data_IF_569089041223
#
_entry.id   IF_569089041223
#
_cell.length_a   1.000
_cell.length_b   1.000
_cell.length_c   1.000
_cell.angle_alpha   90.00
_cell.angle_beta   90.00
_cell.angle_gamma   90.00
#
_symmetry.space_group_name_H-M   'P 1'
#
loop_
_entity.id
_entity.type
_entity.pdbx_description
1 polymer ?
#
# COMPACT_ATOMS: atom_id res chain seq x y z
N UNK A 1 -14.58 -4.55 -26.65
CA UNK A 1 -13.36 -4.22 -26.55
C UNK A 1 -12.82 -3.54 -27.78
N UNK A 2 -12.80 -2.12 -27.49
CA UNK A 2 -12.06 -1.73 -28.74
C UNK A 2 -10.52 -2.07 -28.88
N UNK A 3 -9.94 -1.94 -29.91
CA UNK A 3 -8.68 -2.25 -30.49
C UNK A 3 -7.72 -1.75 -29.79
N UNK A 4 -8.07 -0.52 -29.66
CA UNK A 4 -7.02 0.17 -28.72
C UNK A 4 -6.61 0.08 -27.02
N UNK A 5 -7.71 -0.35 -26.83
CA UNK A 5 -7.99 -1.44 -25.36
C UNK A 5 -7.15 -2.58 -24.98
N UNK A 6 -7.62 -3.55 -26.14
CA UNK A 6 -6.28 -4.37 -26.58
C UNK A 6 -4.78 -3.99 -26.47
N UNK A 7 -4.42 -3.19 -27.22
CA UNK A 7 -2.81 -2.53 -26.82
C UNK A 7 -2.97 -2.39 -25.67
N UNK A 8 -3.24 -1.51 -25.42
CA UNK A 8 -2.82 -0.91 -24.08
C UNK A 8 -2.42 -2.08 -22.88
N UNK A 9 -3.52 -3.10 -22.95
CA UNK A 9 -3.34 -4.53 -22.10
C UNK A 9 -2.01 -5.23 -22.23
N UNK A 10 -1.78 -5.17 -23.45
CA UNK A 10 -0.47 -5.82 -23.82
C UNK A 10 0.60 -5.06 -23.22
N UNK A 11 0.50 -4.14 -23.29
CA UNK A 11 1.42 -2.72 -22.59
C UNK A 11 2.16 -2.88 -21.11
N UNK A 12 0.57 -3.13 -20.52
CA UNK A 12 0.84 -2.96 -19.10
C UNK A 12 0.92 -4.42 -18.60
N UNK A 13 0.50 -5.37 -19.38
CA UNK A 13 1.17 -6.93 -19.28
C UNK A 13 2.16 -7.41 -19.45
N UNK A 14 2.99 -7.15 -20.25
CA UNK A 14 4.55 -6.76 -20.46
C UNK A 14 5.52 -5.88 -19.58
N UNK A 15 4.85 -4.73 -18.90
CA UNK A 15 5.68 -4.15 -17.77
C UNK A 15 5.43 -5.03 -16.17
N UNK A 16 3.92 -5.58 -16.19
CA UNK A 16 3.84 -6.43 -14.74
C UNK A 16 4.79 -7.59 -14.48
N UNK A 17 5.56 -8.31 -16.16
CA UNK A 17 6.69 -9.17 -15.92
C UNK A 17 7.42 -9.04 -15.32
N UNK A 18 7.97 -7.46 -14.98
CA UNK A 18 9.09 -7.26 -14.11
C UNK A 18 8.74 -7.06 -13.01
N UNK A 19 7.42 -6.47 -12.35
CA UNK A 19 7.06 -7.07 -11.09
C UNK A 19 6.62 -8.30 -10.25
N UNK A 20 6.83 -8.16 -8.97
CA UNK A 20 6.31 -9.11 -7.97
C UNK A 20 6.14 -8.87 -6.52
N UNK A 21 5.10 -9.63 -5.78
CA UNK A 21 5.09 -9.70 -4.45
C UNK A 21 6.48 -9.09 -3.85
N UNK A 22 6.15 -7.94 -3.33
CA UNK A 22 6.75 -7.39 -2.13
C UNK A 22 8.05 -5.93 -2.66
N UNK A 23 7.66 -5.85 -4.06
CA UNK A 23 8.45 -4.90 -4.64
C UNK A 23 7.74 -3.56 -4.18
N UNK A 24 8.75 -2.86 -4.01
CA UNK A 24 8.34 -1.55 -2.66
C UNK A 24 8.79 -0.07 -4.04
N UNK A 25 8.00 1.29 -3.97
CA UNK A 25 8.04 2.16 -4.78
C UNK A 25 8.12 3.22 -2.96
N UNK A 26 9.33 4.05 -3.54
CA UNK A 26 9.45 5.14 -2.64
C UNK A 26 9.11 5.91 -3.46
N UNK A 27 8.27 7.51 -2.96
CA UNK A 27 8.10 8.60 -3.14
C UNK A 27 6.80 9.39 -2.25
N UNK A 28 6.56 10.29 -2.33
CA UNK A 28 5.27 11.08 -1.90
C UNK A 28 3.70 10.46 -2.75
N UNK A 29 2.94 9.71 -1.59
CA UNK A 29 2.26 9.52 -2.41
C UNK A 29 0.60 9.51 -1.18
N UNK A 30 -0.82 9.21 -1.82
CA UNK A 30 -2.03 9.56 -1.06
C UNK A 30 -2.81 8.55 -0.82
N UNK A 31 -2.79 8.04 0.10
CA UNK A 31 -3.77 6.86 0.52
C UNK A 31 -4.85 7.30 1.28
N UNK A 32 -6.17 6.89 0.57
CA UNK A 32 -7.90 7.34 1.63
C UNK A 32 -8.22 6.14 2.01
N UNK A 33 -8.52 6.13 3.43
CA UNK A 33 -8.84 5.51 4.50
C UNK A 33 -10.32 5.55 4.73
N UNK A 34 -10.76 4.74 5.08
CA UNK A 34 -12.30 4.78 5.35
C UNK A 34 -11.74 4.56 7.38
N UNK A 35 -12.83 5.33 8.09
CA UNK A 35 -12.52 4.81 9.56
C UNK A 35 -13.62 5.09 10.31
N UNK A 36 -14.22 4.40 11.13
CA UNK A 36 -15.37 5.06 11.79
C UNK A 36 -15.06 6.55 12.80
N UNK A 37 -15.85 7.85 12.88
CA UNK A 37 -15.67 8.63 13.92
C UNK A 37 -15.84 8.40 15.40
N UNK A 38 -17.07 7.78 15.77
CA UNK A 38 -16.52 7.17 16.71
C UNK A 38 -16.09 6.46 17.79
N UNK A 39 -15.27 5.91 16.70
CA UNK A 39 -14.07 4.67 17.51
C UNK A 39 -12.62 4.89 16.29
N UNK A 40 -12.19 6.12 16.18
CA UNK A 40 -10.61 6.34 15.43
C UNK A 40 -9.50 5.46 16.07
N UNK A 41 -8.71 4.90 15.07
CA UNK A 41 -7.78 4.08 15.35
C UNK A 41 -6.45 4.49 15.23
N UNK A 42 -6.34 5.35 14.16
CA UNK A 42 -4.82 5.80 13.27
C UNK A 42 -4.87 7.59 13.93
N UNK A 43 -3.61 8.13 14.03
CA UNK A 43 -3.63 9.56 14.41
C UNK A 43 -4.08 10.07 13.38
N UNK A 44 -4.28 9.60 11.91
CA UNK A 44 -5.09 10.50 11.33
C UNK A 44 -6.60 11.07 11.43
N UNK A 45 -7.02 9.26 11.39
CA UNK A 45 -8.45 9.63 12.02
C UNK A 45 -9.40 10.26 13.70
N UNK A 46 -7.83 10.27 14.20
CA UNK A 46 -8.42 10.95 15.38
C UNK A 46 -8.41 12.64 15.34
N UNK A 47 -7.21 12.74 14.92
CA UNK A 47 -7.24 14.46 14.05
C UNK A 47 -8.59 14.68 13.20
N UNK A 48 -9.08 13.98 12.32
CA UNK A 48 -10.12 14.55 11.56
C UNK A 48 -11.76 13.55 12.07
N UNK A 49 -11.36 12.74 13.38
CA UNK A 49 -13.05 12.90 13.45
C UNK A 49 -13.75 13.75 14.06
N UNK A 50 -14.72 13.96 12.96
CA UNK A 50 -15.73 14.83 13.29
C UNK A 50 -17.14 14.40 12.81
N UNK A 51 -18.35 14.27 13.88
CA UNK A 51 -19.42 13.79 13.07
C UNK A 51 -19.49 13.79 11.39
N UNK A 52 -19.93 13.09 10.91
CA UNK A 52 -20.43 12.49 9.43
C UNK A 52 -19.03 12.68 8.28
N UNK A 53 -17.63 12.10 9.26
CA UNK A 53 -16.78 12.07 8.30
C UNK A 53 -16.35 11.09 8.56
N UNK A 54 -16.26 10.08 7.50
CA UNK A 54 -15.78 8.94 7.64
C UNK A 54 -14.56 8.40 6.92
N UNK A 55 -13.96 9.21 5.69
CA UNK A 55 -12.88 9.48 4.92
C UNK A 55 -12.01 9.96 5.53
N UNK A 56 -10.64 9.52 5.59
CA UNK A 56 -9.25 10.42 5.79
C UNK A 56 -8.64 10.24 4.54
N UNK A 57 -7.55 11.00 4.46
CA UNK A 57 -6.51 11.21 3.55
C UNK A 57 -5.23 11.34 4.23
N UNK A 58 -4.29 10.08 3.90
CA UNK A 58 -2.76 10.08 4.37
C UNK A 58 -1.89 10.12 3.65
N UNK A 59 -0.63 10.90 3.90
CA UNK A 59 0.48 10.86 2.82
C UNK A 59 1.62 9.64 3.48
N UNK A 60 2.00 9.63 2.45
CA UNK A 60 2.82 7.72 3.01
C UNK A 60 4.18 7.81 2.41
N UNK A 61 5.27 7.59 2.87
CA UNK A 61 6.64 7.50 1.80
C UNK A 61 6.77 6.45 0.88
N UNK A 62 5.66 6.41 0.59
CA UNK A 62 5.80 4.79 -0.68
C UNK A 62 4.72 3.49 -0.66
N UNK A 63 4.82 2.56 -1.18
CA UNK A 63 3.92 1.37 -0.71
C UNK A 63 4.94 -0.05 -1.17
N UNK A 64 4.36 -1.43 -0.49
CA UNK A 64 4.36 -2.60 -0.96
C UNK A 64 3.86 -2.77 -2.00
N UNK A 65 3.74 -3.68 -2.99
CA UNK A 65 3.19 -4.18 -3.95
C UNK A 65 2.78 -5.83 -2.88
N UNK A 66 1.29 -6.05 -2.72
CA UNK A 66 0.81 -7.39 -1.74
C UNK A 66 0.13 -8.20 -2.44
N UNK A 67 -0.31 -8.05 -3.97
CA UNK A 67 -1.00 -9.14 -4.77
C UNK A 67 0.10 -10.21 -5.23
N UNK A 68 -0.23 -11.14 -5.11
CA UNK A 68 0.60 -12.16 -5.45
C UNK A 68 1.26 -12.43 -6.85
N UNK A 69 2.74 -12.51 -6.71
CA UNK A 69 2.90 -12.74 -8.22
C UNK A 69 2.69 -13.23 -9.60
N UNK A 70 1.75 -14.64 -9.26
CA UNK A 70 1.00 -15.28 -9.64
C UNK A 70 -0.03 -14.76 -10.66
N UNK A 71 -0.76 -13.80 -9.75
CA UNK A 71 -2.16 -12.61 -9.82
C UNK A 71 -1.75 -11.79 -10.88
N UNK A 72 0.08 -10.88 -10.52
CA UNK A 72 0.54 -9.51 -10.94
C UNK A 72 0.30 -10.41 -12.71
N UNK A 73 1.25 -11.16 -12.84
CA UNK A 73 1.35 -11.74 -14.43
C UNK A 73 0.05 -12.15 -15.30
N UNK A 74 -0.78 -12.21 -14.84
CA UNK A 74 -1.65 -12.47 -15.23
C UNK A 74 -2.42 -11.30 -16.37
N UNK A 75 -3.07 -11.44 -16.98
CA UNK A 75 -3.54 -10.36 -18.12
C UNK A 75 -4.11 -9.44 -17.30
N UNK A 76 -3.94 -8.20 -17.37
CA UNK A 76 -4.98 -7.16 -16.77
C UNK A 76 -6.28 -6.77 -17.06
N UNK A 77 -6.33 -7.33 -18.20
CA UNK A 77 -7.84 -7.90 -18.83
C UNK A 77 -8.87 -8.69 -17.98
N UNK A 78 -8.42 -9.53 -17.19
CA UNK A 78 -9.08 -10.34 -16.02
C UNK A 78 -9.00 -9.90 -14.79
N UNK A 79 -7.33 -9.27 -14.81
CA UNK A 79 -7.17 -8.75 -13.13
C UNK A 79 -6.52 -7.46 -13.61
N UNK A 80 -7.76 -6.18 -13.26
CA UNK A 80 -7.46 -5.29 -13.64
C UNK A 80 -6.93 -4.12 -12.83
N UNK A 81 -6.72 -4.65 -11.30
CA UNK A 81 -6.35 -4.17 -10.29
C UNK A 81 -4.83 -4.53 -9.46
N UNK A 82 -4.12 -4.00 -8.97
CA UNK A 82 -2.98 -4.64 -8.52
C UNK A 82 -3.28 -3.68 -6.81
N UNK A 83 -3.17 -4.53 -5.27
CA UNK A 83 -3.45 -4.70 -4.18
C UNK A 83 -1.93 -4.07 -4.08
N UNK A 84 -1.86 -2.82 -3.14
CA UNK A 84 -0.23 -2.13 -2.54
C UNK A 84 -1.15 -1.87 -0.78
N UNK A 85 0.29 -1.76 -0.04
CA UNK A 85 0.23 -1.18 1.41
C UNK A 85 0.99 0.02 1.33
N UNK A 86 0.57 0.53 2.08
CA UNK A 86 1.24 2.02 2.65
C UNK A 86 2.58 1.37 3.51
N UNK A 87 3.82 2.37 2.95
CA UNK A 87 5.01 2.40 4.06
C UNK A 87 4.55 3.28 5.04
N UNK A 88 5.03 3.25 6.01
CA UNK A 88 4.50 3.82 7.47
C UNK A 88 5.83 3.83 8.45
N UNK A 89 5.86 4.87 8.76
CA UNK A 89 6.93 5.74 10.10
C UNK A 89 6.35 4.95 10.93
N UNK A 90 7.14 4.11 11.50
CA UNK A 90 7.29 3.63 13.16
C UNK A 90 7.92 4.00 14.49
N UNK A 91 7.77 4.26 15.42
CA UNK A 91 8.57 4.33 16.96
C UNK A 91 9.35 2.59 16.96
N UNK A 92 10.59 2.72 17.75
CA UNK A 92 11.26 1.97 17.54
C UNK A 92 10.38 0.91 18.83
N UNK A 93 9.40 1.21 20.21
CA UNK A 93 8.57 0.35 20.39
C UNK A 93 7.72 -0.41 19.48
N UNK A 94 7.04 0.43 19.21
CA UNK A 94 6.37 -0.59 17.97
C UNK A 94 6.93 -1.33 16.66
N UNK A 95 8.30 -0.84 16.29
CA UNK A 95 8.83 -1.40 15.64
C UNK A 95 9.42 -3.20 16.12
N UNK A 96 9.82 -3.12 17.28
CA UNK A 96 9.65 -4.10 18.33
C UNK A 96 8.50 -5.01 18.51
N UNK A 97 7.76 -4.55 18.55
CA UNK A 97 6.16 -5.59 18.59
C UNK A 97 6.17 -6.10 17.30
N UNK A 98 5.70 -5.38 16.10
CA UNK A 98 5.97 -5.81 14.97
C UNK A 98 6.92 -7.20 14.30
N UNK A 99 8.10 -6.69 15.34
CA UNK A 99 8.94 -7.62 14.90
C UNK A 99 8.96 -9.23 15.08
N UNK A 100 7.48 -8.95 16.28
CA UNK A 100 8.22 -10.14 16.93
C UNK A 100 5.99 -10.95 16.96
N UNK A 101 5.49 -10.14 15.53
CA UNK A 101 4.29 -10.85 15.24
C UNK A 101 3.44 -10.10 16.21
N UNK A 102 3.22 -9.08 17.20
CA UNK A 102 2.46 -8.63 17.91
C UNK A 102 1.21 -7.38 17.52
N UNK A 103 1.56 -7.25 16.28
CA UNK A 103 0.50 -6.21 15.87
C UNK A 103 0.37 -6.47 14.76
N UNK A 104 -0.72 -7.28 14.18
CA UNK A 104 -0.66 -8.30 13.19
C UNK A 104 -0.83 -7.35 12.04
N UNK A 105 -1.41 -6.18 12.35
CA UNK A 105 -1.60 -4.85 11.25
C UNK A 105 -0.42 -4.56 10.84
N UNK A 106 0.55 -4.81 10.73
CA UNK A 106 2.19 -4.55 10.02
C UNK A 106 2.42 -5.19 9.50
N UNK A 107 3.59 -5.48 8.45
CA UNK A 107 4.46 -6.37 8.13
C UNK A 107 5.54 -5.89 8.28
N UNK A 108 6.94 -6.12 8.94
CA UNK A 108 8.06 -5.64 8.47
C UNK A 108 9.01 -6.57 7.43
N UNK A 109 9.42 -5.51 6.47
CA UNK A 109 9.84 -6.04 5.05
C UNK A 109 11.32 -5.46 5.58
N UNK A 110 12.29 -6.20 5.29
CA UNK A 110 13.94 -6.40 5.63
C UNK A 110 14.46 -5.12 4.37
N UNK A 111 15.57 -4.33 4.52
CA UNK A 111 15.82 -3.62 3.59
C UNK A 111 15.39 -1.89 3.65
N UNK A 112 14.22 -1.98 3.45
CA UNK A 112 13.30 -1.15 3.51
C UNK A 112 13.99 -0.05 4.75
N UNK A 113 13.95 -0.07 6.09
CA UNK A 113 14.06 0.28 6.97
C UNK A 113 15.33 1.20 6.77
N UNK A 114 16.09 0.96 5.95
CA UNK A 114 17.52 1.89 5.61
C UNK A 114 17.51 2.98 4.61
N UNK A 115 16.38 2.80 3.79
CA UNK A 115 16.07 3.85 2.96
C UNK A 115 14.94 4.98 2.93
N UNK A 116 14.47 4.65 4.51
CA UNK A 116 13.16 5.93 5.34
C UNK A 116 14.02 6.32 6.31
N UNK A 117 15.47 6.31 6.64
CA UNK A 117 15.96 6.70 7.87
C UNK A 117 17.21 8.17 6.89
N UNK A 118 16.91 7.78 5.38
CA UNK A 118 18.09 9.04 4.83
C UNK A 118 17.23 10.23 4.39
N UNK A 119 16.22 10.79 4.66
CA UNK A 119 15.43 11.85 3.92
C UNK A 119 14.89 12.59 5.39
#
# INVERSE_FOLDING_TARGET
MNESDSVRFVEIDNILKEWCQGDCVLGEYWFVQRFNPQYPLTPDSIANAQEDTDLVESEVRGFAVVTQTCDIVRSCAERPFIEVAPLVEVNEQLLYEIKRCRRPQFAYISGISQFLIFM
#
